data_IF_953646856518
#
_entry.id   IF_953646856518
#
_cell.length_a   1.000
_cell.length_b   1.000
_cell.length_c   1.000
_cell.angle_alpha   90.00
_cell.angle_beta   90.00
_cell.angle_gamma   90.00
#
_symmetry.space_group_name_H-M   'P 1'
#
loop_
_entity.id
_entity.type
_entity.pdbx_description
1 polymer ?
#
# COMPACT_ATOMS: atom_id res chain seq x y z
N UNK A 1 6.52 -2.77 1.31
CA UNK A 1 6.33 -4.01 0.28
C UNK A 1 7.47 -3.94 -0.72
N UNK A 2 9.33 -3.45 0.19
CA UNK A 2 10.36 -3.47 0.09
C UNK A 2 11.14 -4.43 1.01
N UNK A 3 10.77 -5.99 1.09
CA UNK A 3 11.20 -6.94 1.63
C UNK A 3 10.87 -7.73 0.18
N UNK A 4 12.01 -8.66 0.39
CA UNK A 4 11.50 -10.03 -0.70
C UNK A 4 9.86 -10.44 -0.46
N UNK A 5 9.79 -10.64 0.56
CA UNK A 5 8.77 -11.59 1.07
C UNK A 5 7.95 -10.60 1.91
N UNK A 6 6.65 -9.55 1.56
CA UNK A 6 5.80 -8.70 2.15
C UNK A 6 5.07 -9.35 3.23
N UNK A 7 4.83 -8.98 4.13
CA UNK A 7 3.65 -9.22 5.18
C UNK A 7 2.39 -9.70 4.19
N UNK A 8 1.69 -11.19 4.75
CA UNK A 8 0.44 -11.30 4.22
C UNK A 8 -0.79 -11.17 4.81
N UNK A 9 -0.53 -10.70 6.25
CA UNK A 9 -1.81 -9.85 7.13
C UNK A 9 -0.93 -9.20 8.00
N UNK A 10 -1.87 -8.19 8.38
CA UNK A 10 -1.64 -7.17 9.54
C UNK A 10 -2.75 -7.43 10.27
N UNK A 11 -2.46 -7.37 11.71
CA UNK A 11 -3.81 -6.78 12.63
C UNK A 11 -3.52 -5.98 13.47
N UNK A 12 -4.51 -4.90 14.19
CA UNK A 12 -4.43 -4.09 14.94
C UNK A 12 -5.01 -4.16 16.26
N UNK A 13 -4.91 -4.22 17.11
CA UNK A 13 -5.51 -3.94 18.42
C UNK A 13 -5.62 -2.69 19.08
N UNK A 14 -6.44 -2.14 18.96
CA UNK A 14 -7.07 -0.66 19.56
C UNK A 14 -6.76 -1.06 21.71
N UNK A 15 -5.51 -0.23 22.02
CA UNK A 15 -5.56 0.06 23.28
C UNK A 15 -6.11 1.44 23.97
N UNK A 16 -5.92 2.11 23.07
CA UNK A 16 -6.30 3.94 23.25
C UNK A 16 -6.41 4.53 21.46
N UNK A 17 -7.93 5.13 21.59
CA UNK A 17 -7.95 5.99 20.72
C UNK A 17 -8.61 6.85 20.63
N UNK A 18 -8.15 8.31 19.53
CA UNK A 18 -8.25 9.64 20.13
C UNK A 18 -9.96 9.99 20.08
N UNK A 19 -10.77 10.74 20.53
CA UNK A 19 -12.20 10.54 20.51
C UNK A 19 -12.44 11.20 19.25
N UNK A 20 -11.68 11.67 18.14
CA UNK A 20 -11.71 12.33 16.73
C UNK A 20 -10.47 12.09 16.01
N UNK A 21 -10.87 11.20 14.63
CA UNK A 21 -10.10 11.24 13.88
C UNK A 21 -9.29 9.73 14.52
N UNK A 22 -7.78 9.58 14.12
CA UNK A 22 -6.92 8.16 13.46
C UNK A 22 -7.46 6.93 13.32
N UNK A 23 -8.74 7.19 12.45
CA UNK A 23 -9.33 6.04 11.99
C UNK A 23 -8.21 5.97 10.79
N UNK A 24 -8.63 4.24 10.36
CA UNK A 24 -8.35 3.35 9.28
C UNK A 24 -8.87 3.09 7.63
N UNK A 25 -8.42 4.22 6.94
CA UNK A 25 -9.26 3.24 5.63
C UNK A 25 -8.76 2.30 4.78
N UNK A 26 -9.28 1.58 4.81
CA UNK A 26 -8.73 0.31 3.79
C UNK A 26 -9.29 0.24 2.10
N UNK A 27 -8.27 0.37 1.18
CA UNK A 27 -9.08 0.42 0.23
C UNK A 27 -8.92 -1.26 -0.81
N UNK A 28 -9.96 -1.37 -1.39
CA UNK A 28 -9.77 -2.89 -1.77
C UNK A 28 -8.95 -2.88 -3.49
N UNK A 29 -7.87 -3.13 -3.84
CA UNK A 29 -7.18 -3.34 -4.78
C UNK A 29 -7.59 -4.18 -5.49
N UNK A 30 -8.36 -5.35 -5.45
CA UNK A 30 -8.76 -6.48 -6.69
C UNK A 30 -9.91 -5.26 -7.01
N UNK A 31 -11.23 -4.73 -6.59
CA UNK A 31 -12.30 -3.85 -7.18
C UNK A 31 -11.70 -2.81 -8.10
N UNK A 32 -10.52 -2.29 -7.46
CA UNK A 32 -10.12 -1.05 -8.32
C UNK A 32 -9.33 -2.27 -9.84
N UNK A 33 -8.65 -2.99 -9.66
CA UNK A 33 -8.07 -3.58 -10.75
C UNK A 33 -9.22 -4.42 -11.45
N UNK A 34 -10.08 -4.65 -11.24
CA UNK A 34 -11.47 -5.52 -11.75
C UNK A 34 -11.71 -4.30 -12.81
N UNK A 35 -12.13 -2.80 -12.30
CA UNK A 35 -12.73 -1.73 -12.95
C UNK A 35 -11.01 -0.77 -13.67
N UNK A 36 -10.30 -1.11 -14.01
CA UNK A 36 -9.11 -0.69 -14.77
C UNK A 36 -9.50 -0.64 -16.29
N UNK A 37 -9.48 0.53 -17.07
CA UNK A 37 -9.51 1.12 -17.76
C UNK A 37 -8.20 -0.95 -18.66
N UNK A 38 -8.95 -0.83 -20.24
CA UNK A 38 -7.92 -2.02 -20.59
C UNK A 38 -6.64 -1.64 -21.13
N UNK A 39 -6.50 -0.02 -21.67
CA UNK A 39 -5.38 0.51 -22.02
C UNK A 39 -4.21 0.41 -20.90
N UNK A 40 -4.80 0.87 -19.73
CA UNK A 40 -3.72 0.71 -18.57
C UNK A 40 -3.80 -0.43 -18.01
N UNK A 41 -4.65 -1.58 -18.44
CA UNK A 41 -4.48 -2.81 -17.71
C UNK A 41 -3.23 -3.47 -18.61
N UNK A 42 -3.54 -3.26 -19.80
CA UNK A 42 -2.68 -3.92 -20.88
C UNK A 42 -1.12 -2.98 -20.38
N UNK A 43 -0.83 -2.29 -20.34
CA UNK A 43 0.38 -1.18 -19.81
C UNK A 43 0.89 -1.83 -18.24
N UNK A 44 0.11 -2.69 -17.72
CA UNK A 44 0.90 -3.32 -16.29
C UNK A 44 1.02 -4.32 -16.74
N UNK A 45 0.45 -5.06 -17.54
CA UNK A 45 0.75 -6.95 -17.87
C UNK A 45 2.62 -7.12 -17.70
N UNK A 46 2.80 -7.93 -17.00
CA UNK A 46 4.66 -7.96 -16.49
C UNK A 46 5.01 -7.13 -16.57
N UNK A 47 4.52 -5.69 -16.23
CA UNK A 47 5.42 -4.48 -15.05
C UNK A 47 5.53 -4.53 -13.85
N UNK A 48 7.07 -4.68 -13.76
CA UNK A 48 7.95 -4.45 -11.96
C UNK A 48 7.98 -3.11 -11.86
N UNK A 49 7.38 -2.98 -10.64
CA UNK A 49 8.06 -1.62 -9.70
C UNK A 49 9.32 -2.10 -8.79
N UNK A 50 9.99 -1.27 -8.37
CA UNK A 50 10.97 -0.63 -7.44
C UNK A 50 10.13 -0.59 -6.36
N UNK A 51 10.42 -1.13 -5.01
CA UNK A 51 9.65 -0.40 -3.87
C UNK A 51 10.76 -0.40 -3.16
N UNK A 52 11.15 1.20 -2.54
CA UNK A 52 12.28 1.58 -1.78
C UNK A 52 11.49 2.10 -0.61
N UNK A 53 11.92 1.68 0.68
CA UNK A 53 11.21 2.52 2.03
C UNK A 53 12.77 2.61 2.92
N UNK A 54 13.03 4.33 3.33
CA UNK A 54 13.95 4.70 4.32
C UNK A 54 13.48 5.38 4.68
N UNK A 55 13.78 4.69 6.41
CA UNK A 55 13.20 5.20 7.73
C UNK A 55 13.69 5.94 8.35
N UNK A 56 15.16 6.60 7.42
CA UNK A 56 15.43 8.07 8.17
C UNK A 56 15.44 9.37 7.46
N UNK A 57 14.75 9.35 6.17
CA UNK A 57 14.51 10.14 5.00
C UNK A 57 12.76 10.47 5.45
N UNK A 58 11.84 11.08 5.95
CA UNK A 58 11.21 11.85 6.32
C UNK A 58 10.29 11.23 5.26
N UNK A 59 8.95 10.30 5.39
CA UNK A 59 8.47 9.77 4.65
C UNK A 59 7.74 10.48 3.61
N UNK A 60 7.59 11.58 3.90
CA UNK A 60 6.57 12.79 2.64
C UNK A 60 7.18 13.50 2.04
N UNK A 61 8.48 13.62 2.03
CA UNK A 61 9.31 14.01 1.25
C UNK A 61 10.04 13.35 0.65
N UNK A 62 9.92 12.77 -0.44
CA UNK A 62 11.14 12.00 -1.47
C UNK A 62 11.51 13.06 -2.40
N UNK A 63 12.85 13.35 -1.12
CA UNK A 63 14.35 14.37 -1.75
C UNK A 63 14.83 12.44 -2.78
N UNK A 64 15.04 13.65 -4.26
CA UNK A 64 15.73 12.65 -5.13
C UNK A 64 16.94 11.65 -5.15
N UNK A 65 16.72 11.44 -3.60
CA UNK A 65 17.63 9.91 -3.75
C UNK A 65 17.58 9.13 -2.45
N UNK A 66 16.90 7.99 -2.81
CA UNK A 66 16.96 7.73 -1.38
C UNK A 66 18.40 7.01 -1.25
N UNK A 67 18.73 7.03 0.17
CA UNK A 67 20.59 6.34 0.41
C UNK A 67 20.31 5.25 -0.19
N UNK A 68 21.72 5.05 -0.75
CA UNK A 68 22.01 3.97 -1.42
C UNK A 68 22.07 2.58 -0.85
N UNK A 69 21.41 2.50 0.04
CA UNK A 69 21.81 1.42 0.64
C UNK A 69 20.19 0.82 1.90
N UNK A 70 19.04 2.01 1.72
CA UNK A 70 17.74 1.64 1.45
C UNK A 70 17.15 0.29 1.23
N UNK A 71 16.65 -0.47 2.09
CA UNK A 71 15.72 -1.47 1.93
C UNK A 71 15.50 -1.35 0.39
N UNK A 72 15.39 -2.38 0.07
CA UNK A 72 14.74 -1.98 -1.41
C UNK A 72 14.67 -3.54 -2.30
N UNK A 73 13.25 -3.93 -2.72
CA UNK A 73 12.79 -4.89 -4.10
C UNK A 73 12.10 -4.59 -5.01
N UNK A 74 12.01 -5.44 -6.09
CA UNK A 74 10.85 -5.27 -7.36
C UNK A 74 9.96 -6.50 -7.28
N UNK A 75 8.72 -5.95 -7.01
CA UNK A 75 7.45 -7.05 -6.86
C UNK A 75 6.75 -6.39 -9.01
N UNK A 76 5.83 -7.49 -9.01
CA UNK A 76 4.76 -7.09 -9.91
C UNK A 76 3.88 -6.05 -9.72
N UNK A 77 3.38 -4.91 -10.27
CA UNK A 77 2.64 -3.86 -10.62
C UNK A 77 1.30 -4.72 -10.11
N UNK A 78 0.99 -5.90 -10.81
CA UNK A 78 -0.22 -6.59 -10.56
C UNK A 78 0.05 -7.71 -10.03
N UNK A 79 -0.11 -8.13 -8.75
CA UNK A 79 -0.17 -9.23 -7.40
C UNK A 79 -1.11 -9.93 -8.04
N UNK A 80 -0.96 -11.78 -8.46
CA UNK A 80 -2.05 -12.80 -8.29
C UNK A 80 -1.68 -12.80 -6.91
N UNK A 81 -2.88 -13.22 -6.53
CA UNK A 81 -3.54 -13.73 -4.56
C UNK A 81 -3.21 -14.83 -4.96
N UNK A 82 -2.38 -15.68 -3.71
CA UNK A 82 -1.55 -17.21 -4.21
C UNK A 82 -2.98 -18.00 -3.86
N UNK A 83 -3.82 -17.49 -2.45
CA UNK A 83 -4.78 -18.60 -2.30
C UNK A 83 -6.18 -18.33 -3.10
N UNK A 84 -6.24 -16.85 -3.66
CA UNK A 84 -7.66 -17.01 -4.64
C UNK A 84 -7.64 -16.92 -6.29
N UNK A 85 -6.05 -16.61 -6.51
CA UNK A 85 -6.09 -16.38 -7.81
C UNK A 85 -6.78 -14.79 -8.54
N UNK A 86 -7.08 -14.32 -7.47
CA UNK A 86 -7.51 -13.12 -8.14
C UNK A 86 -6.41 -12.00 -8.62
N UNK A 87 -6.33 -11.10 -9.21
CA UNK A 87 -5.87 -10.04 -9.22
C UNK A 87 -5.59 -8.56 -8.95
N UNK A 88 -4.54 -8.30 -8.06
CA UNK A 88 -5.11 -6.90 -7.50
C UNK A 88 -3.71 -6.24 -8.31
N UNK A 89 -3.86 -4.27 -8.02
CA UNK A 89 -2.62 -3.46 -7.99
C UNK A 89 -1.79 -3.26 -6.85
N UNK A 90 -0.94 -3.73 -7.02
CA UNK A 90 0.09 -3.74 -5.68
C UNK A 90 1.08 -2.29 -5.94
N UNK A 91 0.61 -1.58 -5.92
CA UNK A 91 1.83 -0.41 -5.70
C UNK A 91 1.41 0.51 -5.49
N UNK A 92 2.20 1.68 -4.46
CA UNK A 92 1.72 2.85 -3.63
C UNK A 92 2.87 4.17 -3.12
N UNK A 93 1.89 4.74 -3.00
CA UNK A 93 2.68 6.27 -3.01
C UNK A 93 4.10 6.29 -1.98
N UNK A 94 3.85 5.29 -1.10
CA UNK A 94 4.94 5.63 0.11
C UNK A 94 5.96 5.03 -0.21
N UNK A 95 5.96 4.01 -1.06
CA UNK A 95 7.15 2.71 -1.52
C UNK A 95 7.50 2.43 -2.41
N UNK A 96 6.69 2.69 -3.82
CA UNK A 96 7.03 2.24 -5.11
C UNK A 96 7.63 3.73 -5.56
N UNK A 97 8.53 3.59 -6.04
CA UNK A 97 10.02 4.31 -6.38
C UNK A 97 9.57 4.70 -8.09
N UNK A 98 9.50 3.45 -8.83
CA UNK A 98 9.52 3.00 -10.65
C UNK A 98 9.17 2.09 -10.86
N UNK A 99 8.48 2.19 -12.00
CA UNK A 99 8.61 0.78 -12.93
C UNK A 99 10.00 0.43 -13.65
N UNK A 100 10.20 -0.60 -13.40
CA UNK A 100 11.72 -0.97 -13.59
C UNK A 100 11.56 -1.32 -15.26
N UNK A 101 12.87 -0.73 -16.19
CA UNK A 101 12.98 -0.66 -16.92
C UNK A 101 12.26 0.25 -18.40
N UNK A 102 11.44 0.97 -17.46
CA UNK A 102 10.83 1.99 -17.84
C UNK A 102 11.25 3.95 -18.10
N UNK A 103 11.19 4.50 -18.77
CA UNK A 103 11.37 6.01 -18.89
C UNK A 103 10.79 6.55 -17.22
N UNK A 104 11.52 7.42 -16.76
CA UNK A 104 11.04 8.34 -15.48
C UNK A 104 9.83 8.58 -15.57
N UNK A 105 9.45 9.65 -16.70
CA UNK A 105 8.33 9.96 -16.85
C UNK A 105 6.69 9.51 -16.98
N UNK A 106 7.15 8.14 -17.99
CA UNK A 106 6.61 7.41 -18.15
C UNK A 106 6.01 6.50 -17.41
N UNK A 107 6.69 6.19 -16.44
CA UNK A 107 6.58 5.31 -15.15
C UNK A 107 5.52 6.24 -14.38
N UNK A 108 6.51 6.97 -14.00
CA UNK A 108 5.34 8.34 -12.94
C UNK A 108 4.03 8.50 -13.08
N UNK A 109 3.74 8.85 -14.80
CA UNK A 109 2.47 8.96 -15.30
C UNK A 109 2.04 7.80 -15.12
N UNK A 110 2.16 6.58 -15.19
CA UNK A 110 1.03 5.29 -14.80
C UNK A 110 1.09 4.94 -13.65
N UNK A 111 1.93 5.35 -12.70
CA UNK A 111 2.00 4.77 -11.63
C UNK A 111 0.80 6.46 -11.17
N UNK A 112 1.02 7.85 -11.44
CA UNK A 112 0.22 8.43 -10.69
C UNK A 112 -1.28 7.89 -10.94
N UNK A 113 -1.49 7.75 -12.64
CA UNK A 113 -2.91 7.08 -12.44
C UNK A 113 -3.32 5.65 -11.72
N UNK A 114 -2.07 4.82 -11.52
CA UNK A 114 -2.87 3.68 -10.40
C UNK A 114 -3.13 3.92 -9.34
N UNK A 115 -2.76 5.09 -8.60
CA UNK A 115 -2.98 5.71 -7.82
C UNK A 115 -4.16 6.28 -7.03
N UNK A 116 -4.45 7.52 -8.26
CA UNK A 116 -5.20 7.92 -8.40
C UNK A 116 -6.53 7.07 -8.37
N UNK A 117 -6.63 5.78 -9.52
CA UNK A 117 -7.90 4.86 -9.65
C UNK A 117 -7.55 4.24 -8.20
N UNK A 118 -6.90 3.72 -7.35
CA UNK A 118 -6.86 2.70 -6.13
C UNK A 118 -7.87 3.38 -5.23
N UNK A 119 -7.39 4.53 -4.87
CA UNK A 119 -7.60 6.04 -4.03
C UNK A 119 -9.21 6.20 -3.96
N UNK A 120 -10.25 6.07 -5.51
CA UNK A 120 -11.75 6.53 -5.41
C UNK A 120 -12.23 5.92 -4.16
N UNK A 121 -13.23 7.22 -3.80
CA UNK A 121 -14.24 6.71 -2.53
C UNK A 121 -14.74 5.42 -3.21
N UNK A 122 -15.29 5.11 -3.79
CA UNK A 122 -16.25 3.57 -4.35
C UNK A 122 -14.99 1.84 -3.59
N UNK A 123 -13.81 2.37 -3.58
CA UNK A 123 -13.20 1.30 -3.01
C UNK A 123 -12.29 1.49 -2.01
N UNK A 124 -13.10 2.73 -1.29
CA UNK A 124 -12.53 2.91 0.15
C UNK A 124 -13.27 2.71 1.24
N UNK A 125 -13.24 1.66 1.87
CA UNK A 125 -13.94 1.79 3.74
C UNK A 125 -13.36 2.24 4.52
N UNK A 126 -14.22 3.35 5.68
CA UNK A 126 -13.28 3.71 6.99
C UNK A 126 -13.98 2.64 8.30
N UNK A 127 -12.53 2.52 8.74
CA UNK A 127 -12.99 1.60 9.92
C UNK A 127 -12.29 3.10 10.91
N UNK A 128 -14.17 3.66 11.47
CA UNK A 128 -13.70 4.04 13.06
C UNK A 128 -13.29 3.10 14.25
N UNK A 129 -12.10 3.58 14.84
CA UNK A 129 -11.70 2.60 15.96
C UNK A 129 -12.36 2.78 17.29
N UNK A 130 -12.64 1.61 18.08
CA UNK A 130 -13.08 1.86 19.56
C UNK A 130 -12.05 1.14 20.28
N UNK A 131 -11.58 1.22 21.37
CA UNK A 131 -11.12 0.60 22.70
C UNK A 131 -10.75 -0.70 22.46
N UNK A 132 -10.84 -2.01 22.51
CA UNK A 132 -10.98 -3.19 22.05
C UNK A 132 -10.83 -3.87 20.65
N UNK A 133 -11.25 -2.86 19.77
CA UNK A 133 -11.01 -3.31 18.16
C UNK A 133 -10.06 -4.03 17.83
N UNK A 134 -9.75 -5.58 17.67
CA UNK A 134 -8.87 -5.91 16.81
C UNK A 134 -9.44 -6.18 15.10
N UNK A 135 -8.51 -5.65 14.61
CA UNK A 135 -8.48 -5.48 12.61
C UNK A 135 -7.34 -6.32 11.90
N UNK A 136 -7.99 -7.09 11.40
CA UNK A 136 -7.39 -7.73 10.33
C UNK A 136 -7.32 -7.71 9.04
N UNK A 137 -6.47 -7.16 8.31
CA UNK A 137 -6.38 -7.15 6.77
C UNK A 137 -5.34 -7.83 5.78
N UNK A 138 -5.99 -7.85 4.52
CA UNK A 138 -4.87 -8.90 3.99
C UNK A 138 -3.89 -8.02 3.49
N UNK A 139 -2.72 -7.77 3.19
CA UNK A 139 -1.83 -6.85 2.94
C UNK A 139 -1.27 -7.15 1.32
N UNK A 140 -1.82 -8.79 1.14
CA UNK A 140 -1.78 -8.82 -0.66
C UNK A 140 -2.56 -8.06 -1.45
N UNK A 141 -3.75 -7.81 -1.00
CA UNK A 141 -4.45 -7.14 -1.83
C UNK A 141 -5.38 -5.62 -1.19
N UNK A 142 -4.70 -5.05 0.01
CA UNK A 142 -5.40 -4.02 0.46
C UNK A 142 -4.26 -2.50 0.81
N UNK A 143 -4.49 -1.67 0.21
CA UNK A 143 -3.96 -0.59 0.80
C UNK A 143 -4.76 0.17 2.40
N UNK A 144 -3.87 0.41 2.71
CA UNK A 144 -4.51 1.12 3.66
C UNK A 144 -3.60 2.49 4.59
N UNK A 145 -4.55 3.66 5.44
CA UNK A 145 -3.86 4.92 5.16
C UNK A 145 -4.69 4.90 7.15
N UNK A 146 -3.66 6.19 7.64
CA UNK A 146 -4.67 6.67 8.85
C UNK A 146 -5.11 8.01 8.40
N UNK A 147 -6.31 8.63 8.84
CA UNK A 147 -6.55 9.68 9.06
C UNK A 147 -5.76 10.63 9.71
N UNK A 148 -5.82 11.86 9.91
CA UNK A 148 -5.28 12.77 10.51
C UNK A 148 -5.96 12.81 12.11
N UNK A 149 -5.68 13.44 12.77
CA UNK A 149 -5.83 13.50 14.57
C UNK A 149 -4.76 14.20 15.42
N UNK A 150 -5.34 14.96 16.19
CA UNK A 150 -4.58 15.87 17.45
C UNK A 150 -3.48 15.31 17.58
N UNK A 151 -2.18 15.70 17.50
CA UNK A 151 -1.16 15.18 17.69
C UNK A 151 -0.82 15.30 19.10
N UNK A 152 -1.63 15.87 20.09
CA UNK A 152 -1.41 15.65 20.97
C UNK A 152 -2.08 14.64 21.79
N UNK A 153 -3.30 13.67 21.15
CA UNK A 153 -4.08 13.35 21.52
C UNK A 153 -3.44 11.67 21.87
N UNK A 154 -3.69 10.72 22.83
CA UNK A 154 -3.16 9.32 22.68
C UNK A 154 -3.96 8.39 21.70
N UNK A 155 -2.95 7.44 20.82
CA UNK A 155 -3.60 6.69 19.95
C UNK A 155 -2.53 5.19 20.18
N UNK A 156 -2.83 4.52 20.78
CA UNK A 156 -1.48 3.72 20.92
C UNK A 156 -2.59 2.24 20.45
N UNK A 157 -1.98 1.51 19.65
CA UNK A 157 -2.64 -0.05 18.85
C UNK A 157 -1.34 -0.96 19.08
N UNK A 158 -1.37 -1.85 19.51
CA UNK A 158 -0.48 -3.24 19.20
C UNK A 158 -0.79 -3.45 17.72
N UNK A 159 0.25 -3.45 17.26
CA UNK A 159 0.48 -4.25 15.55
C UNK A 159 1.30 -5.66 15.57
N UNK A 160 0.10 -6.61 14.96
CA UNK A 160 1.01 -7.87 14.78
C UNK A 160 1.20 -8.10 12.99
N UNK A 161 2.36 -8.29 12.35
CA UNK A 161 2.32 -8.60 11.12
C UNK A 161 2.49 -10.46 10.32
N UNK A 162 1.94 -10.85 9.92
CA UNK A 162 2.29 -12.69 8.89
C UNK A 162 2.84 -12.19 8.38
N UNK A 163 3.83 -13.01 8.49
CA UNK A 163 4.96 -13.12 7.08
C UNK A 163 3.91 -13.90 5.89
N UNK A 164 4.68 -13.36 4.93
CA UNK A 164 4.18 -13.23 3.58
C UNK A 164 4.82 -14.14 2.52
N UNK A 165 4.64 -14.11 1.09
CA UNK A 165 5.53 -15.00 -0.26
C UNK A 165 5.54 -13.70 -0.66
N UNK A 166 7.08 -14.16 -1.50
CA UNK A 166 6.82 -13.32 -3.06
C UNK A 166 6.22 -12.94 -4.09
N UNK A 167 5.39 -11.36 -3.88
CA UNK A 167 4.28 -11.23 -5.18
C UNK A 167 5.05 -11.90 -6.77
N UNK A 168 3.74 -12.70 -6.77
CA UNK A 168 3.95 -12.94 -8.51
C UNK A 168 2.97 -12.35 -9.41
#
# INVERSE_FOLDING_TARGET
CYYPNPAAATLLYAMEIPQEGGDTLFADCRAAYDTLPEETRRRCEGARALFVYDYDANATQKTAASASDAPQHEHPVIRTHPETGRRSIFVNRLMTDHIVGWDREESAALLAQLYAHQEQPRFVIRHRWRAGDLVVWDNRCVLHARTDFDPKARRMLQRVTVEGDRPE
#
